data_IF_936851129665
#
_entry.id   IF_936851129665
#
_cell.length_a   1.000
_cell.length_b   1.000
_cell.length_c   1.000
_cell.angle_alpha   90.00
_cell.angle_beta   90.00
_cell.angle_gamma   90.00
#
_symmetry.space_group_name_H-M   'P 1'
#
loop_
_entity.id
_entity.type
_entity.pdbx_description
1 polymer ?
#
# COMPACT_ATOMS: atom_id res chain seq x y z
N UNK A 1 35.32 -2.93 -0.07
CA UNK A 1 34.38 -4.13 -0.48
C UNK A 1 33.53 -3.83 -1.62
N UNK A 2 34.21 -4.02 -3.07
CA UNK A 2 33.44 -3.89 -4.16
C UNK A 2 32.13 -5.12 -4.49
N UNK A 3 30.96 -4.08 -4.56
CA UNK A 3 30.10 -5.27 -5.08
C UNK A 3 30.30 -5.39 -6.94
N UNK A 4 30.03 -6.59 -7.49
CA UNK A 4 30.34 -6.57 -8.55
C UNK A 4 28.98 -6.17 -9.17
N UNK A 5 28.47 -5.53 -10.39
CA UNK A 5 27.44 -5.55 -11.08
C UNK A 5 27.07 -6.37 -12.09
N UNK A 6 26.24 -7.49 -11.96
CA UNK A 6 25.51 -8.06 -13.09
C UNK A 6 25.64 -7.60 -14.24
N UNK A 7 25.69 -8.09 -15.54
CA UNK A 7 26.06 -7.25 -16.98
C UNK A 7 24.37 -7.93 -17.57
N UNK A 8 23.74 -7.14 -17.89
CA UNK A 8 22.42 -7.32 -18.89
C UNK A 8 21.25 -6.87 -18.81
N UNK A 9 21.13 -5.48 -18.61
CA UNK A 9 19.98 -4.87 -19.33
C UNK A 9 20.25 -3.74 -20.15
N UNK A 10 20.43 -3.93 -21.60
CA UNK A 10 20.37 -3.11 -22.81
C UNK A 10 19.42 -2.74 -23.47
N UNK A 11 19.17 -1.84 -23.47
CA UNK A 11 17.79 -1.42 -24.03
C UNK A 11 16.28 -1.63 -23.24
N UNK A 12 15.57 -0.28 -22.99
CA UNK A 12 15.28 0.78 -24.14
C UNK A 12 14.74 2.08 -23.01
N UNK A 13 15.48 3.20 -23.31
CA UNK A 13 14.98 4.52 -22.52
C UNK A 13 14.42 5.23 -23.77
N UNK A 14 13.20 4.44 -24.51
CA UNK A 14 12.04 5.11 -25.12
C UNK A 14 10.71 4.64 -24.76
N UNK A 15 10.43 4.76 -23.63
CA UNK A 15 8.96 4.55 -23.56
C UNK A 15 8.25 5.47 -22.81
N UNK A 16 8.90 6.32 -22.35
CA UNK A 16 8.63 7.97 -21.92
C UNK A 16 7.94 8.36 -23.19
N UNK A 17 6.40 8.95 -22.70
CA UNK A 17 5.43 9.55 -23.97
C UNK A 17 4.76 8.72 -25.09
N UNK A 18 3.97 8.34 -24.63
CA UNK A 18 2.61 7.74 -25.03
C UNK A 18 1.51 7.88 -24.78
N UNK A 19 0.50 8.77 -24.57
CA UNK A 19 -1.28 8.62 -24.51
C UNK A 19 -1.63 7.35 -25.36
N UNK A 20 -2.30 6.54 -25.18
CA UNK A 20 -2.92 5.48 -25.68
C UNK A 20 -4.23 5.47 -25.27
N UNK A 21 -5.63 6.24 -25.84
CA UNK A 21 -6.88 5.90 -25.58
C UNK A 21 -7.31 4.99 -26.08
N UNK A 22 -8.65 4.67 -25.31
CA UNK A 22 -9.52 4.34 -25.74
C UNK A 22 -9.81 2.95 -26.54
N UNK A 23 -10.78 1.66 -26.55
CA UNK A 23 -12.01 1.17 -26.75
C UNK A 23 -11.45 -0.03 -26.03
N UNK A 24 -12.90 -0.57 -25.35
CA UNK A 24 -14.60 -0.53 -25.34
C UNK A 24 -15.01 -1.44 -24.86
N UNK A 25 -16.20 -1.78 -24.63
CA UNK A 25 -17.44 -2.48 -23.67
C UNK A 25 -17.45 -3.33 -22.60
N UNK A 26 -18.68 -3.10 -21.92
CA UNK A 26 -19.71 -3.20 -21.84
C UNK A 26 -20.40 -3.26 -20.90
N UNK A 27 -21.63 -2.66 -20.83
CA UNK A 27 -22.47 -2.66 -20.15
C UNK A 27 -23.49 -1.32 -19.14
N UNK A 28 -24.16 -0.25 -20.14
CA UNK A 28 -24.76 0.93 -19.81
C UNK A 28 -26.31 0.40 -19.77
N UNK A 29 -27.06 0.54 -18.25
CA UNK A 29 -28.61 0.08 -18.24
C UNK A 29 -28.56 2.05 -17.84
N UNK A 30 -29.71 2.84 -18.59
CA UNK A 30 -30.52 3.65 -18.89
C UNK A 30 -31.54 4.05 -17.84
N UNK A 31 -31.28 5.57 -17.40
CA UNK A 31 -31.58 6.25 -16.40
C UNK A 31 -32.56 6.66 -17.35
N UNK A 32 -34.17 6.65 -17.42
CA UNK A 32 -34.97 7.56 -17.98
C UNK A 32 -36.03 7.97 -16.57
N UNK A 33 -35.96 9.62 -16.33
CA UNK A 33 -37.24 10.11 -16.43
C UNK A 33 -36.97 11.56 -15.66
N UNK A 34 -37.10 12.67 -16.45
CA UNK A 34 -38.95 13.18 -16.56
C UNK A 34 -38.67 14.31 -16.14
N UNK A 35 -39.61 15.30 -16.77
CA UNK A 35 -38.80 16.39 -15.64
C UNK A 35 -40.41 17.15 -15.15
N UNK A 36 -39.86 17.70 -13.91
CA UNK A 36 -40.75 18.99 -13.73
C UNK A 36 -41.90 18.41 -13.24
N UNK A 37 -42.85 19.69 -11.89
CA UNK A 37 -42.60 19.53 -10.35
C UNK A 37 -44.27 19.68 -9.67
N UNK A 38 -43.97 19.03 -8.45
CA UNK A 38 -45.58 19.53 -7.63
C UNK A 38 -45.04 19.47 -6.28
N UNK A 39 -45.72 20.29 -5.70
CA UNK A 39 -45.82 20.89 -4.63
C UNK A 39 -46.12 20.75 -2.95
N UNK A 40 -45.64 20.72 -2.07
CA UNK A 40 -46.04 21.57 -0.65
C UNK A 40 -45.88 19.72 0.28
N UNK A 41 -44.94 20.25 1.27
CA UNK A 41 -45.39 19.92 3.06
C UNK A 41 -45.08 18.61 3.47
N UNK A 42 -43.99 18.67 4.53
CA UNK A 42 -43.68 18.16 5.42
C UNK A 42 -42.58 17.81 6.19
N UNK A 43 -41.98 18.78 7.19
CA UNK A 43 -40.82 18.73 7.79
C UNK A 43 -40.75 17.45 8.84
N UNK A 44 -40.14 16.86 9.61
CA UNK A 44 -39.08 17.66 10.29
C UNK A 44 -38.05 17.16 10.41
N UNK A 45 -36.55 18.31 10.60
CA UNK A 45 -35.75 17.94 10.56
C UNK A 45 -35.20 17.18 12.00
N UNK A 46 -34.61 16.04 12.36
CA UNK A 46 -34.19 15.77 13.01
C UNK A 46 -32.53 15.55 12.57
N UNK A 47 -31.56 16.43 13.60
CA UNK A 47 -30.35 16.21 13.94
C UNK A 47 -30.33 14.58 14.02
N UNK A 48 -28.50 14.10 13.41
CA UNK A 48 -28.24 13.18 14.03
C UNK A 48 -27.02 12.94 13.89
N UNK A 49 -26.08 13.42 15.03
CA UNK A 49 -25.21 13.09 15.78
C UNK A 49 -24.06 13.14 14.96
N UNK A 50 -22.64 13.40 15.61
CA UNK A 50 -21.44 13.53 15.11
C UNK A 50 -20.95 11.85 15.73
N UNK A 51 -20.09 11.41 14.01
CA UNK A 51 -19.47 10.10 13.92
C UNK A 51 -18.53 9.97 15.68
N UNK A 52 -18.86 8.87 16.43
CA UNK A 52 -18.06 8.57 17.69
C UNK A 52 -16.64 8.37 17.14
N UNK A 53 -15.73 8.75 17.96
CA UNK A 53 -14.39 8.07 17.60
C UNK A 53 -14.38 6.62 18.03
N UNK A 54 -13.32 5.89 17.07
CA UNK A 54 -13.65 4.56 17.09
C UNK A 54 -12.64 4.27 18.24
N UNK A 55 -13.36 3.06 19.18
CA UNK A 55 -12.86 3.25 20.28
C UNK A 55 -11.67 2.26 20.05
N UNK A 56 -10.67 1.62 20.85
CA UNK A 56 -9.25 1.41 20.96
C UNK A 56 -9.70 -0.33 20.94
N UNK A 57 -9.48 -1.06 19.64
CA UNK A 57 -9.98 -2.30 20.14
C UNK A 57 -8.00 -2.50 20.42
N UNK A 58 -8.66 -4.36 21.54
CA UNK A 58 -7.79 -4.64 21.96
C UNK A 58 -6.51 -5.70 21.74
N UNK A 59 -5.16 -5.30 22.39
CA UNK A 59 -4.38 -6.27 21.08
C UNK A 59 -4.67 -8.11 21.43
N UNK A 60 -4.98 -7.94 19.92
CA UNK A 60 -5.64 -9.42 19.97
C UNK A 60 -3.72 -10.56 20.40
N UNK A 61 -4.18 -11.54 21.25
CA UNK A 61 -3.09 -12.16 22.43
C UNK A 61 -2.42 -12.86 20.67
N UNK A 62 -1.38 -12.83 20.36
CA UNK A 62 -0.25 -13.36 19.23
C UNK A 62 0.30 -14.56 20.67
N UNK A 63 0.74 -15.45 19.67
CA UNK A 63 1.00 -17.22 19.78
C UNK A 63 2.71 -16.58 20.05
N UNK A 64 2.72 -17.60 21.27
CA UNK A 64 4.36 -17.67 21.68
C UNK A 64 5.43 -18.10 21.12
N UNK A 65 5.68 -17.25 19.73
CA UNK A 65 6.63 -17.19 19.24
C UNK A 65 6.78 -16.33 18.51
N UNK A 66 8.18 -15.57 18.74
CA UNK A 66 8.65 -14.26 17.85
C UNK A 66 8.27 -14.26 16.54
N UNK A 67 7.51 -13.40 16.13
CA UNK A 67 7.39 -13.22 14.82
C UNK A 67 8.57 -12.51 14.10
N UNK A 68 9.07 -13.35 13.10
CA UNK A 68 10.36 -12.84 12.33
C UNK A 68 10.33 -12.53 11.10
N UNK A 69 11.08 -11.06 10.41
CA UNK A 69 11.22 -10.79 9.62
C UNK A 69 10.89 -11.31 8.19
N UNK A 70 11.84 -12.56 7.89
CA UNK A 70 11.37 -13.45 6.93
C UNK A 70 9.84 -14.07 6.64
N UNK A 71 9.24 -14.19 8.09
CA UNK A 71 8.21 -14.74 8.02
C UNK A 71 6.52 -13.74 7.74
N UNK A 72 7.18 -12.20 8.17
CA UNK A 72 6.17 -11.23 6.99
C UNK A 72 7.12 -11.32 5.39
N UNK A 73 7.91 -11.43 5.16
CA UNK A 73 8.51 -11.19 3.78
C UNK A 73 7.57 -12.46 3.19
N UNK A 74 7.43 -13.61 3.92
CA UNK A 74 7.23 -14.78 3.31
C UNK A 74 5.22 -14.81 2.86
N UNK A 75 5.02 -13.93 3.93
CA UNK A 75 3.33 -13.80 3.67
C UNK A 75 2.81 -12.56 2.95
N UNK A 76 3.62 -11.45 3.13
CA UNK A 76 3.63 -10.42 1.67
C UNK A 76 4.09 -11.22 0.22
N UNK A 77 4.70 -12.24 -0.02
CA UNK A 77 5.08 -12.86 -1.39
C UNK A 77 3.77 -13.29 -1.72
N UNK A 78 3.39 -13.86 -0.93
CA UNK A 78 1.86 -14.71 -1.33
C UNK A 78 0.66 -13.84 -2.13
N UNK A 79 0.55 -12.35 -2.22
CA UNK A 79 -0.30 -11.41 -2.71
C UNK A 79 1.04 -11.51 -3.85
N UNK A 80 2.23 -11.36 -4.49
CA UNK A 80 2.86 -10.85 -5.78
C UNK A 80 1.62 -11.44 -6.90
N UNK A 81 1.84 -10.33 -7.62
CA UNK A 81 0.88 -10.10 -8.76
C UNK A 81 -0.86 -9.91 -8.29
N UNK A 82 -1.46 -9.48 -6.62
CA UNK A 82 -2.09 -8.96 -6.92
C UNK A 82 -2.44 -7.29 -7.15
N UNK A 83 -3.43 -7.26 -8.08
CA UNK A 83 -3.45 -5.89 -8.22
C UNK A 83 -3.22 -5.07 -7.76
N UNK A 84 -2.97 -3.60 -8.23
CA UNK A 84 -2.99 -2.11 -7.07
C UNK A 84 -4.40 -1.51 -7.47
N UNK A 85 -4.76 -1.38 -6.27
CA UNK A 85 -5.89 -0.18 -6.64
C UNK A 85 -5.74 0.63 -4.85
N UNK A 86 -6.02 2.29 -5.30
CA UNK A 86 -5.27 2.92 -4.49
C UNK A 86 -6.92 2.54 -3.42
N UNK A 87 -6.26 2.95 -1.96
CA UNK A 87 -6.88 2.62 -0.89
C UNK A 87 -7.76 1.55 -0.90
N UNK A 88 -7.49 0.53 -0.89
CA UNK A 88 -7.71 -0.95 -1.25
C UNK A 88 -7.19 -1.89 0.05
N UNK A 89 -7.36 -2.42 0.48
CA UNK A 89 -6.75 -3.78 1.32
C UNK A 89 -7.40 -4.88 1.67
N UNK A 90 -7.52 -5.76 0.75
CA UNK A 90 -8.02 -6.84 0.25
C UNK A 90 -6.97 -7.83 -0.51
N UNK A 91 -7.04 -9.07 -0.18
CA UNK A 91 -6.18 -10.17 -0.73
C UNK A 91 -7.01 -10.35 -2.25
N UNK A 92 -7.81 -9.66 -3.10
CA UNK A 92 -7.99 -9.32 -4.35
C UNK A 92 -7.25 -8.42 -5.10
N UNK A 93 -7.26 -7.25 -4.05
CA UNK A 93 -6.73 -5.84 -4.75
C UNK A 93 -6.25 -5.14 -3.57
N UNK A 94 -5.05 -4.19 -3.74
CA UNK A 94 -4.13 -3.67 -2.49
C UNK A 94 -3.62 -2.74 -2.64
N UNK A 95 -3.29 -1.37 -1.87
CA UNK A 95 -2.25 -0.40 -2.09
C UNK A 95 -1.42 -0.80 -1.47
N UNK A 96 -0.01 0.43 -0.91
CA UNK A 96 1.00 0.38 -0.51
C UNK A 96 0.52 -0.60 1.12
N UNK A 97 -0.16 1.18 1.52
CA UNK A 97 -0.48 0.41 3.22
C UNK A 97 -1.19 -0.75 3.18
N UNK A 98 -2.12 -0.88 2.49
CA UNK A 98 -3.10 -2.53 2.39
C UNK A 98 -2.07 -3.27 2.63
N UNK A 99 -1.13 -3.83 1.47
CA UNK A 99 -0.56 -4.71 1.51
C UNK A 99 0.41 -5.04 2.61
N UNK A 100 1.16 -3.64 3.53
CA UNK A 100 1.94 -4.26 4.72
C UNK A 100 0.65 -4.50 6.09
N UNK A 101 -0.44 -3.62 5.72
CA UNK A 101 -1.77 -4.38 7.08
C UNK A 101 -2.07 -5.11 7.07
N UNK A 102 -2.21 -6.29 5.42
CA UNK A 102 -2.38 -7.95 5.41
C UNK A 102 -1.38 -8.44 5.73
N UNK A 103 0.12 -8.19 5.65
CA UNK A 103 1.11 -8.86 6.03
C UNK A 103 1.28 -9.13 7.75
N UNK A 104 1.26 -7.92 7.92
CA UNK A 104 1.31 -7.85 9.71
C UNK A 104 0.00 -8.74 10.27
N UNK A 105 -1.35 -8.15 9.69
CA UNK A 105 -1.88 -8.97 10.35
C UNK A 105 -2.69 -10.27 10.82
N UNK A 106 -1.63 -11.10 9.46
CA UNK A 106 -1.23 -13.00 9.87
C UNK A 106 -0.59 -12.72 11.06
N UNK A 107 0.07 -12.14 11.95
CA UNK A 107 1.04 -12.36 12.89
C UNK A 107 0.02 -11.40 14.12
N UNK A 108 -1.25 -11.16 14.03
CA UNK A 108 -1.64 -10.10 14.97
C UNK A 108 -0.83 -9.24 15.08
N UNK A 109 -0.44 -8.40 14.16
CA UNK A 109 0.51 -6.93 14.43
C UNK A 109 -1.09 -5.78 13.49
N UNK A 110 -1.76 -4.72 13.98
CA UNK A 110 -1.99 -3.63 13.28
C UNK A 110 -1.33 -2.69 12.62
N UNK A 111 -1.38 -2.53 12.05
CA UNK A 111 -0.35 -1.34 11.55
C UNK A 111 -2.22 0.04 11.11
N UNK A 112 -1.44 1.38 11.17
CA UNK A 112 -2.49 1.92 10.74
C UNK A 112 -2.29 2.64 9.05
N UNK A 113 -3.55 2.75 8.71
CA UNK A 113 -3.88 3.52 7.08
C UNK A 113 -3.85 4.89 7.58
N UNK A 114 -2.61 6.01 6.65
CA UNK A 114 -2.19 5.67 5.46
C UNK A 114 -0.98 4.93 5.50
N UNK A 115 0.08 5.35 4.55
CA UNK A 115 1.36 4.84 4.75
C UNK A 115 2.06 5.96 5.68
N UNK A 116 1.85 7.17 5.31
CA UNK A 116 2.52 8.38 6.62
C UNK A 116 1.74 8.17 8.33
N UNK A 117 0.52 6.88 8.60
CA UNK A 117 0.81 6.82 9.59
C UNK A 117 1.71 5.79 10.26
N UNK A 118 2.20 4.86 9.38
CA UNK A 118 2.55 3.66 9.29
C UNK A 118 3.85 3.78 9.86
N UNK A 119 4.74 5.13 9.48
CA UNK A 119 5.23 5.70 9.27
C UNK A 119 6.20 6.17 11.07
N UNK A 120 4.98 6.45 11.50
CA UNK A 120 5.24 6.54 12.95
C UNK A 120 5.12 5.27 13.76
N UNK A 121 4.76 4.21 12.90
CA UNK A 121 5.13 2.88 13.73
C UNK A 121 6.52 2.23 13.88
N UNK A 122 6.62 1.60 15.38
CA UNK A 122 7.88 1.14 15.19
C UNK A 122 9.10 2.00 15.48
N UNK A 123 10.49 1.15 15.67
CA UNK A 123 11.67 1.96 15.85
C UNK A 123 12.01 2.46 14.89
N UNK A 124 13.10 3.46 14.82
CA UNK A 124 13.62 3.99 13.23
C UNK A 124 15.36 3.19 12.74
N UNK A 125 14.88 2.66 11.43
CA UNK A 125 16.21 2.34 11.19
C UNK A 125 17.29 2.79 10.41
N UNK A 126 18.91 2.83 11.11
CA UNK A 126 19.91 3.86 10.67
C UNK A 126 20.80 3.13 9.56
N UNK A 127 20.56 1.67 9.55
CA UNK A 127 21.46 0.72 8.98
C UNK A 127 20.83 0.32 7.63
N UNK A 128 21.41 -0.59 6.84
CA UNK A 128 20.34 -0.97 6.05
C UNK A 128 19.00 -1.90 6.50
N UNK A 129 18.28 -1.69 6.11
CA UNK A 129 16.65 -2.83 6.11
C UNK A 129 17.01 -3.93 6.29
N UNK A 130 16.46 -4.70 7.13
CA UNK A 130 16.31 -6.38 7.51
C UNK A 130 14.84 -6.60 7.17
N UNK A 131 14.84 -8.32 6.62
CA UNK A 131 13.79 -8.79 6.24
C UNK A 131 12.36 -7.96 7.84
N UNK A 132 11.62 -7.75 6.80
CA UNK A 132 10.37 -7.26 7.39
C UNK A 132 10.05 -5.56 7.36
N UNK A 133 11.21 -5.36 7.96
CA UNK A 133 11.75 -3.59 8.01
C UNK A 133 10.57 -3.10 6.68
N UNK A 134 9.66 -1.92 7.39
CA UNK A 134 9.47 -0.70 6.10
C UNK A 134 9.67 0.11 6.25
N UNK A 135 9.83 0.43 4.86
CA UNK A 135 10.50 1.31 3.97
C UNK A 135 9.72 2.49 3.27
N UNK A 136 9.68 3.45 3.85
CA UNK A 136 9.08 4.43 3.32
C UNK A 136 9.70 5.56 2.25
N UNK A 137 8.66 5.74 1.00
CA UNK A 137 9.71 6.55 -0.14
C UNK A 137 8.70 7.92 0.66
N UNK A 138 9.39 8.73 -0.53
CA UNK A 138 8.49 10.45 -0.78
C UNK A 138 8.95 10.72 -2.68
N UNK A 139 8.22 9.92 -2.76
CA UNK A 139 7.93 10.15 -4.87
C UNK A 139 7.36 11.07 -5.28
N UNK A 140 6.85 12.11 -4.33
CA UNK A 140 6.07 13.44 -4.97
C UNK A 140 6.65 14.51 -4.46
N UNK A 141 7.55 14.93 -3.47
CA UNK A 141 8.16 15.57 -3.01
C UNK A 141 7.61 16.72 -1.57
N UNK A 142 6.27 15.73 -1.20
CA UNK A 142 5.16 16.32 -0.10
C UNK A 142 5.30 15.65 0.80
N UNK A 143 6.19 14.77 0.97
CA UNK A 143 6.42 13.94 1.80
C UNK A 143 6.16 12.03 1.74
N UNK A 144 5.93 11.51 2.97
CA UNK A 144 5.68 10.06 2.70
C UNK A 144 4.65 9.63 1.94
N UNK A 145 4.31 8.85 0.43
CA UNK A 145 3.79 8.84 -0.35
C UNK A 145 3.57 7.17 -0.65
N UNK A 146 4.61 6.70 -0.25
CA UNK A 146 4.82 4.95 -0.62
C UNK A 146 5.62 4.46 0.95
N UNK A 147 4.89 2.97 1.10
CA UNK A 147 5.25 2.27 1.89
C UNK A 147 6.00 0.58 0.77
N UNK A 148 6.68 0.04 1.53
CA UNK A 148 7.44 -1.27 1.20
C UNK A 148 7.79 -1.78 2.57
N UNK A 149 8.00 -3.50 1.92
CA UNK A 149 8.22 -4.27 3.35
C UNK A 149 9.81 -5.07 2.60
N UNK A 150 10.81 -4.80 3.15
CA UNK A 150 12.10 -5.26 3.05
C UNK A 150 12.27 -6.52 3.06
N UNK A 151 13.09 -6.77 2.00
CA UNK A 151 13.19 -8.87 1.92
C UNK A 151 14.72 -8.52 3.13
N UNK A 152 15.63 -7.79 3.18
CA UNK A 152 16.78 -7.90 3.62
C UNK A 152 17.57 -8.54 3.09
N UNK A 153 17.85 -8.35 1.89
CA UNK A 153 18.07 -8.87 0.41
C UNK A 153 18.53 -7.87 -0.68
N UNK A 154 18.34 -6.36 0.05
CA UNK A 154 18.70 -5.50 -0.95
C UNK A 154 17.10 -5.31 -1.85
N UNK A 155 16.19 -5.77 -1.87
CA UNK A 155 14.54 -5.37 -2.25
C UNK A 155 13.76 -5.48 -1.23
N UNK A 156 12.28 -5.20 -1.61
CA UNK A 156 11.45 -5.01 -1.50
C UNK A 156 10.27 -5.43 -1.59
N UNK A 157 9.40 -5.75 -1.38
CA UNK A 157 7.92 -6.48 -1.72
C UNK A 157 6.68 -5.05 -1.77
N UNK A 158 5.89 -4.14 -2.57
CA UNK A 158 5.48 -3.26 -2.43
C UNK A 158 4.08 -3.54 -3.74
N UNK A 159 3.21 -3.33 -3.19
CA UNK A 159 2.12 -2.84 -4.23
C UNK A 159 2.10 -1.70 -5.09
N UNK A 160 2.54 -1.86 -6.43
CA UNK A 160 3.32 -0.51 -7.24
C UNK A 160 2.22 -0.32 -7.76
N UNK A 161 2.01 1.72 -7.46
CA UNK A 161 1.53 1.88 -8.67
C UNK A 161 1.84 2.10 -9.71
N UNK A 162 3.11 2.00 -10.24
CA UNK A 162 3.86 2.09 -11.70
C UNK A 162 3.08 0.68 -12.47
N UNK A 163 4.07 -0.13 -11.88
CA UNK A 163 3.44 -1.75 -12.14
C UNK A 163 2.14 -1.87 -12.21
N UNK A 164 1.61 -1.53 -11.82
CA UNK A 164 -0.17 -2.14 -11.50
C UNK A 164 -0.40 -3.30 -10.34
N UNK A 165 0.64 -3.77 -9.88
CA UNK A 165 0.53 -5.17 -9.07
C UNK A 165 1.26 -4.92 -7.72
N UNK A 166 1.32 -6.04 -6.82
CA UNK A 166 2.43 -6.28 -6.13
C UNK A 166 3.56 -7.04 -6.75
N UNK A 167 4.50 -6.69 -6.35
CA UNK A 167 5.73 -6.89 -7.28
C UNK A 167 6.84 -6.88 -5.81
N UNK A 168 8.05 -7.71 -6.45
CA UNK A 168 9.17 -7.56 -5.78
C UNK A 168 10.01 -6.83 -6.64
N UNK A 169 10.43 -5.94 -5.88
CA UNK A 169 12.36 -4.86 -6.78
C UNK A 169 13.26 -4.46 -6.30
N UNK A 170 14.22 -3.65 -6.56
CA UNK A 170 15.45 -2.98 -5.47
C UNK A 170 14.70 -2.67 -5.15
N UNK A 171 15.30 -2.27 -3.81
CA UNK A 171 14.96 -0.53 -3.01
C UNK A 171 15.06 0.40 -3.30
N UNK A 172 16.21 0.65 -4.31
CA UNK A 172 16.24 1.91 -4.88
C UNK A 172 15.54 2.03 -5.71
N UNK A 173 14.74 0.83 -6.47
CA UNK A 173 13.81 1.42 -7.59
C UNK A 173 12.70 2.42 -7.44
N UNK A 174 11.64 2.58 -6.26
CA UNK A 174 11.12 3.54 -6.44
C UNK A 174 11.62 5.02 -6.63
N UNK A 175 11.25 5.59 -7.29
CA UNK A 175 12.06 6.99 -7.73
C UNK A 175 11.35 7.59 -6.35
N UNK A 176 12.24 7.82 -5.10
CA UNK A 176 12.83 9.06 -4.35
C UNK A 176 13.62 8.98 -3.61
N UNK A 177 13.44 10.00 -2.85
CA UNK A 177 15.13 10.25 -1.94
C UNK A 177 15.43 9.50 -0.78
N UNK A 178 16.46 8.85 -0.38
CA UNK A 178 16.72 7.48 0.19
C UNK A 178 15.92 7.11 1.26
N UNK A 179 15.17 6.05 1.43
CA UNK A 179 13.86 5.67 2.32
C UNK A 179 14.46 6.02 4.03
N UNK A 180 13.89 6.12 5.07
CA UNK A 180 13.93 5.61 6.20
C UNK A 180 12.91 4.55 5.70
N UNK A 181 13.52 3.70 7.04
CA UNK A 181 12.93 2.50 7.53
C UNK A 181 12.88 2.41 8.93
N UNK A 182 11.55 1.49 9.62
CA UNK A 182 11.10 1.65 10.66
C UNK A 182 11.06 -0.16 10.97
N UNK A 183 11.45 -0.06 11.70
CA UNK A 183 10.94 -1.63 12.56
C UNK A 183 10.08 -1.95 13.18
N UNK A 184 8.90 -2.63 13.04
CA UNK A 184 7.50 -3.29 13.93
C UNK A 184 8.24 -4.14 15.22
N UNK A 185 8.91 -5.12 14.45
CA UNK A 185 9.36 -6.53 14.97
C UNK A 185 10.16 -6.39 16.06
#
# INVERSE_FOLDING_TARGET
MAYATPPGFRETEEAYLRPRGRRAASGEQQYQNGSEPTTAAGAPSTSAAPAAPAAPVPPAAAASGSVTGEAVVAEAAKYMGVPYVLNAASPSAMDCSGLTMLAYAAFGISLPDPPVAQYGVGVPVYGPPQAGDLVFYNEYGDGISHVAIATGRGTIIHASSYAGYVTESPIDAPAGRLPEARRVL
#
